data_IF_141940111885
#
_entry.id   IF_141940111885
#
_cell.length_a   1.000
_cell.length_b   1.000
_cell.length_c   1.000
_cell.angle_alpha   90.00
_cell.angle_beta   90.00
_cell.angle_gamma   90.00
#
_symmetry.space_group_name_H-M   'P 1'
#
loop_
_entity.id
_entity.type
_entity.pdbx_description
1 polymer ?
#
# COMPACT_ATOMS: atom_id res chain seq x y z
N UNK A 1 -55.26 6.82 18.03
CA UNK A 1 -55.10 8.27 17.09
C UNK A 1 -53.31 8.06 17.64
N UNK A 2 -52.64 7.69 18.48
CA UNK A 2 -51.20 8.06 18.74
C UNK A 2 -50.53 7.27 17.40
N UNK A 3 -50.77 5.81 17.27
CA UNK A 3 -50.30 4.96 16.21
C UNK A 3 -50.37 5.25 14.32
N UNK A 4 -51.70 6.03 14.37
CA UNK A 4 -51.98 6.52 13.20
C UNK A 4 -50.92 8.30 12.85
N UNK A 5 -50.93 8.88 13.82
CA UNK A 5 -50.15 9.85 13.77
C UNK A 5 -48.84 9.59 13.36
N UNK A 6 -48.52 8.61 14.02
CA UNK A 6 -47.03 7.99 13.89
C UNK A 6 -46.74 7.61 12.47
N UNK A 7 -47.54 7.34 12.14
CA UNK A 7 -47.46 5.64 10.73
C UNK A 7 -47.37 7.45 9.62
N UNK A 8 -48.37 8.49 9.45
CA UNK A 8 -48.35 9.56 8.83
C UNK A 8 -47.24 10.62 8.90
N UNK A 9 -46.75 10.58 10.09
CA UNK A 9 -45.19 11.32 10.23
C UNK A 9 -44.13 10.27 9.75
N UNK A 10 -44.27 9.25 9.85
CA UNK A 10 -42.66 8.43 9.50
C UNK A 10 -43.61 8.02 7.41
N UNK A 11 -44.83 8.19 6.88
CA UNK A 11 -44.60 7.89 5.89
C UNK A 11 -44.06 9.96 5.00
N UNK A 12 -44.67 10.79 5.65
CA UNK A 12 -43.85 12.55 5.53
C UNK A 12 -42.57 12.30 5.26
N UNK A 13 -41.87 11.71 6.44
CA UNK A 13 -40.05 11.88 6.76
C UNK A 13 -39.63 11.15 5.02
N UNK A 14 -40.22 9.49 5.33
CA UNK A 14 -40.25 9.06 3.87
C UNK A 14 -40.37 9.65 2.46
N UNK A 15 -41.27 10.03 2.39
CA UNK A 15 -41.77 11.11 1.15
C UNK A 15 -40.23 11.98 1.07
N UNK A 16 -40.03 12.24 2.32
CA UNK A 16 -39.45 14.09 1.55
C UNK A 16 -37.57 13.33 1.88
N UNK A 17 -37.32 12.28 2.53
CA UNK A 17 -36.09 11.64 1.99
C UNK A 17 -36.12 10.95 0.70
N UNK A 18 -37.48 10.65 0.44
CA UNK A 18 -37.46 9.85 -1.23
C UNK A 18 -36.94 11.15 -1.82
N UNK A 19 -37.61 12.24 -2.07
CA UNK A 19 -37.66 13.27 -2.60
C UNK A 19 -35.94 14.12 -2.61
N UNK A 20 -35.32 14.25 -1.53
CA UNK A 20 -33.72 14.62 -1.58
C UNK A 20 -33.12 13.17 -2.17
N UNK A 21 -33.66 12.03 -1.69
CA UNK A 21 -32.68 10.82 -2.60
C UNK A 21 -32.45 10.72 -4.07
N UNK A 22 -34.03 11.66 -4.47
CA UNK A 22 -34.41 11.23 -6.27
C UNK A 22 -33.40 12.30 -7.00
N UNK A 23 -32.85 13.89 -6.18
CA UNK A 23 -32.13 14.53 -7.22
C UNK A 23 -30.60 13.64 -7.97
N UNK A 24 -30.56 14.48 -8.92
CA UNK A 24 -29.55 13.50 -9.30
C UNK A 24 -28.20 13.19 -8.72
N UNK A 25 -28.19 11.26 -8.21
CA UNK A 25 -27.17 11.60 -7.79
C UNK A 25 -25.85 11.39 -8.71
N UNK A 26 -25.43 12.37 -8.07
CA UNK A 26 -24.13 12.36 -8.51
C UNK A 26 -23.22 11.24 -8.39
N UNK A 27 -22.90 10.31 -9.10
CA UNK A 27 -22.35 9.27 -8.98
C UNK A 27 -20.98 9.45 -8.01
N UNK A 28 -20.95 8.81 -6.82
CA UNK A 28 -19.96 9.12 -6.16
C UNK A 28 -18.76 8.59 -6.82
N UNK A 29 -17.49 9.50 -6.86
CA UNK A 29 -16.09 8.75 -7.61
C UNK A 29 -16.24 7.87 -6.72
N UNK A 30 -15.77 6.83 -7.13
CA UNK A 30 -14.85 5.81 -6.24
C UNK A 30 -13.41 5.79 -5.86
N UNK A 31 -13.01 5.62 -4.98
CA UNK A 31 -11.21 5.87 -4.68
C UNK A 31 -10.94 4.24 -5.39
N UNK A 32 -9.65 4.38 -6.30
CA UNK A 32 -8.17 3.39 -6.60
C UNK A 32 -6.72 3.95 -5.89
N UNK A 33 -6.54 2.59 -5.82
CA UNK A 33 -5.22 2.68 -5.29
C UNK A 33 -4.16 2.20 -5.93
N UNK A 34 -2.92 1.76 -6.12
CA UNK A 34 -2.54 1.78 -7.09
C UNK A 34 -1.57 -0.35 -6.46
N UNK A 35 -1.85 -0.28 -5.28
CA UNK A 35 -1.67 -1.65 -4.71
C UNK A 35 -2.87 -2.55 -4.64
N UNK A 36 -3.93 -2.04 -3.74
CA UNK A 36 -5.26 -2.36 -3.43
C UNK A 36 -5.76 -2.99 -5.15
N UNK A 37 -5.98 -1.61 -5.42
CA UNK A 37 -6.84 -2.38 -6.82
C UNK A 37 -5.92 -2.80 -8.32
N UNK A 38 -5.08 -1.42 -8.64
CA UNK A 38 -4.69 -1.74 -9.86
C UNK A 38 -3.54 -3.33 -10.25
N UNK A 39 -2.66 -3.40 -9.34
CA UNK A 39 -2.14 -4.33 -9.12
C UNK A 39 -2.78 -5.64 -8.95
N UNK A 40 -3.60 -5.81 -8.00
CA UNK A 40 -4.58 -6.77 -7.66
C UNK A 40 -5.36 -7.06 -8.48
N UNK A 41 -6.43 -6.30 -9.26
CA UNK A 41 -6.96 -6.92 -10.32
C UNK A 41 -5.74 -6.56 -11.51
N UNK A 42 -4.87 -6.34 -12.00
CA UNK A 42 -3.56 -7.10 -13.15
C UNK A 42 -2.94 -8.17 -12.95
N UNK A 43 -3.06 -8.79 -11.37
CA UNK A 43 -2.81 -10.21 -11.45
C UNK A 43 -3.71 -11.09 -11.62
N UNK A 44 -5.07 -10.71 -11.06
CA UNK A 44 -6.09 -11.98 -11.05
C UNK A 44 -7.22 -10.93 -11.00
N UNK A 45 -8.32 -10.55 -12.39
CA UNK A 45 -9.16 -10.16 -12.39
C UNK A 45 -10.43 -10.58 -11.57
N UNK A 46 -10.63 -11.85 -11.61
CA UNK A 46 -11.33 -12.31 -10.72
C UNK A 46 -10.90 -12.67 -9.96
N UNK A 47 -9.85 -12.94 -9.01
CA UNK A 47 -9.55 -13.00 -7.40
C UNK A 47 -9.67 -11.47 -6.87
N UNK A 48 -9.45 -10.53 -8.04
CA UNK A 48 -9.57 -9.03 -7.39
C UNK A 48 -11.09 -9.01 -7.05
N UNK A 49 -12.50 -9.23 -8.06
CA UNK A 49 -13.61 -9.36 -7.62
C UNK A 49 -14.36 -10.09 -6.62
N UNK A 50 -13.58 -11.06 -5.99
CA UNK A 50 -14.14 -12.10 -5.16
C UNK A 50 -13.69 -11.28 -3.79
N UNK A 51 -12.45 -10.71 -3.50
CA UNK A 51 -11.99 -10.23 -2.31
C UNK A 51 -12.69 -8.65 -2.37
N UNK A 52 -12.25 -7.68 -3.42
CA UNK A 52 -12.49 -6.17 -3.18
C UNK A 52 -13.96 -5.90 -3.12
N UNK A 53 -14.42 -6.66 -4.04
CA UNK A 53 -16.21 -6.37 -4.77
C UNK A 53 -17.11 -7.24 -4.36
N UNK A 54 -17.08 -8.84 -3.81
CA UNK A 54 -17.83 -9.54 -3.28
C UNK A 54 -17.54 -9.46 -1.73
N UNK A 55 -16.16 -9.21 -1.21
CA UNK A 55 -15.75 -8.55 0.29
C UNK A 55 -15.43 -10.10 0.88
N UNK A 56 -14.79 -11.27 0.46
CA UNK A 56 -14.48 -12.04 0.92
C UNK A 56 -13.33 -11.96 1.54
N UNK A 57 -13.47 -12.49 2.80
CA UNK A 57 -11.83 -12.17 3.57
C UNK A 57 -10.74 -12.93 3.32
N UNK A 58 -9.24 -12.86 2.55
CA UNK A 58 -8.67 -13.98 2.64
C UNK A 58 -8.38 -14.77 4.54
N UNK A 59 -8.10 -15.98 3.85
CA UNK A 59 -7.78 -16.68 5.02
C UNK A 59 -6.80 -16.49 5.95
N UNK A 60 -5.52 -15.69 5.24
CA UNK A 60 -4.22 -15.71 5.82
C UNK A 60 -4.04 -14.56 6.18
N UNK A 61 -4.15 -13.86 7.43
CA UNK A 61 -4.06 -12.75 7.98
C UNK A 61 -2.52 -12.69 8.17
N UNK A 62 -1.97 -13.42 8.33
CA UNK A 62 -0.51 -13.88 9.19
C UNK A 62 0.07 -13.26 8.31
N UNK A 63 0.36 -13.51 6.79
CA UNK A 63 0.85 -13.27 6.04
C UNK A 63 1.31 -11.51 5.59
N UNK A 64 0.27 -10.66 5.88
CA UNK A 64 0.28 -9.30 6.27
C UNK A 64 0.75 -8.79 7.57
N UNK A 65 1.35 -9.58 8.48
CA UNK A 65 1.97 -9.17 10.30
C UNK A 65 2.94 -8.93 9.68
N UNK A 66 4.46 -9.73 9.16
CA UNK A 66 5.45 -9.27 9.00
C UNK A 66 5.61 -7.56 8.75
N UNK A 67 5.03 -7.12 7.23
CA UNK A 67 5.33 -5.86 6.56
C UNK A 67 4.14 -4.55 7.97
N UNK A 68 3.07 -5.10 7.86
CA UNK A 68 2.06 -4.35 9.27
C UNK A 68 3.29 -3.96 9.95
N UNK A 69 3.65 -5.05 11.00
CA UNK A 69 4.58 -4.35 12.15
C UNK A 69 5.63 -3.84 12.01
N UNK A 70 6.41 -3.64 11.13
CA UNK A 70 7.33 -3.11 10.39
C UNK A 70 6.61 -1.27 10.11
N UNK A 71 5.74 -1.31 9.45
CA UNK A 71 5.55 -0.08 8.62
C UNK A 71 4.63 0.49 9.99
N UNK A 72 3.85 0.38 11.02
CA UNK A 72 3.46 0.95 12.01
C UNK A 72 4.30 1.27 13.00
N UNK A 73 5.52 0.23 13.46
CA UNK A 73 7.28 0.59 13.93
C UNK A 73 7.55 1.70 13.58
N UNK A 74 7.86 1.97 12.34
CA UNK A 74 8.52 3.15 11.57
C UNK A 74 7.83 4.29 11.81
N UNK A 75 6.55 4.30 11.76
CA UNK A 75 5.50 5.40 11.80
C UNK A 75 5.39 5.96 13.48
N UNK A 76 5.45 4.78 14.44
CA UNK A 76 5.37 5.01 15.60
C UNK A 76 7.05 5.66 16.39
N UNK A 77 7.91 5.55 15.94
CA UNK A 77 9.32 6.24 16.01
C UNK A 77 9.35 7.36 15.26
N UNK A 78 8.56 7.55 14.36
CA UNK A 78 8.81 8.88 13.70
C UNK A 78 7.59 9.50 14.40
N UNK A 79 6.72 9.32 15.26
CA UNK A 79 5.82 9.78 15.95
C UNK A 79 6.18 10.75 17.01
N UNK A 80 7.15 9.47 17.99
CA UNK A 80 8.59 9.79 19.11
C UNK A 80 8.93 10.72 18.77
N UNK A 81 9.60 10.95 17.59
CA UNK A 81 10.73 12.42 17.17
C UNK A 81 9.86 13.57 17.17
N UNK A 82 8.95 13.40 16.46
CA UNK A 82 8.04 14.72 16.21
C UNK A 82 7.74 15.09 17.46
N UNK A 83 7.12 14.36 18.78
CA UNK A 83 6.92 14.89 19.96
C UNK A 83 7.80 15.57 21.33
N UNK A 84 8.61 14.17 21.10
CA UNK A 84 9.61 14.18 22.23
C UNK A 84 11.01 14.41 21.56
N UNK A 85 11.58 14.64 20.26
CA UNK A 85 12.44 14.64 19.78
C UNK A 85 13.42 13.92 20.21
N UNK A 86 13.23 12.62 19.87
CA UNK A 86 13.84 11.93 20.64
C UNK A 86 13.84 10.77 19.53
N UNK A 87 14.95 10.36 19.16
CA UNK A 87 14.79 9.32 18.29
C UNK A 87 15.08 7.94 19.11
N UNK A 88 14.67 7.02 18.27
CA UNK A 88 14.25 5.56 18.79
C UNK A 88 15.67 4.87 18.17
N UNK A 89 16.49 4.39 19.78
CA UNK A 89 17.62 3.63 19.70
C UNK A 89 17.38 2.13 19.63
N UNK A 90 18.52 1.49 19.40
CA UNK A 90 18.38 -0.11 19.57
C UNK A 90 18.11 -0.71 21.18
N UNK A 91 17.76 0.02 22.12
CA UNK A 91 17.61 -0.26 23.47
C UNK A 91 16.23 0.03 23.51
N UNK A 92 15.65 0.87 22.76
CA UNK A 92 14.00 1.16 22.79
C UNK A 92 13.38 0.21 22.14
N UNK A 93 13.95 -0.83 21.15
CA UNK A 93 13.34 -1.22 19.95
C UNK A 93 11.94 -2.04 21.04
N UNK A 94 12.79 -3.47 21.45
CA UNK A 94 11.28 -3.93 22.25
C UNK A 94 10.52 -3.30 22.81
N UNK A 95 10.43 -2.64 23.17
CA UNK A 95 9.08 -1.79 24.39
C UNK A 95 8.57 -1.61 23.20
N UNK A 96 8.92 -0.61 21.91
CA UNK A 96 8.04 0.40 21.05
C UNK A 96 7.66 -1.04 20.39
N UNK A 97 8.18 -2.43 20.58
CA UNK A 97 7.88 -3.08 19.42
C UNK A 97 6.71 -3.34 20.26
N UNK A 98 6.31 -4.37 21.46
CA UNK A 98 5.70 -4.71 22.13
C UNK A 98 4.27 -4.41 21.94
N UNK A 99 4.49 -2.66 22.62
CA UNK A 99 3.04 -1.99 22.19
C UNK A 99 2.53 -1.90 21.07
N UNK A 100 2.96 -2.07 19.63
CA UNK A 100 2.98 -2.27 18.25
C UNK A 100 2.53 -3.61 17.95
N UNK A 101 3.08 -4.66 18.59
CA UNK A 101 2.51 -6.00 18.78
C UNK A 101 1.18 -6.11 19.71
N UNK A 102 0.80 -5.69 20.49
CA UNK A 102 -0.15 -5.87 21.42
C UNK A 102 -1.52 -5.10 20.45
N UNK A 103 -1.34 -3.86 19.88
CA UNK A 103 -2.39 -3.29 18.91
C UNK A 103 -2.39 -4.50 17.97
N UNK A 104 -1.42 -5.07 17.31
CA UNK A 104 -2.05 -6.40 16.42
C UNK A 104 -2.81 -6.92 16.48
N UNK A 105 -2.38 -7.62 17.82
CA UNK A 105 -2.71 -8.90 18.86
C UNK A 105 -3.98 -8.77 18.96
N UNK A 106 -4.68 -7.73 19.13
CA UNK A 106 -5.86 -7.29 19.56
C UNK A 106 -6.88 -7.43 18.50
N UNK A 107 -6.59 -6.79 16.99
CA UNK A 107 -6.74 -6.76 15.80
C UNK A 107 -7.14 -8.36 15.22
N UNK A 108 -6.46 -9.09 15.91
CA UNK A 108 -6.58 -10.85 15.66
C UNK A 108 -4.90 -11.06 14.48
N UNK A 109 -4.32 -9.94 13.86
CA UNK A 109 -3.17 -10.09 13.40
C UNK A 109 -2.00 -10.54 14.38
N UNK A 110 -1.31 -11.79 14.09
CA UNK A 110 -0.18 -12.75 14.58
C UNK A 110 0.95 -12.64 14.09
N UNK A 111 2.32 -12.94 14.84
CA UNK A 111 2.92 -13.65 13.72
C UNK A 111 3.11 -14.74 13.37
N UNK A 112 3.74 -15.52 12.17
CA UNK A 112 3.31 -17.07 11.72
C UNK A 112 4.22 -18.15 12.78
N UNK A 113 5.43 -17.40 13.41
CA UNK A 113 5.97 -18.29 14.14
C UNK A 113 6.87 -17.27 15.35
N UNK A 114 7.39 -17.50 16.10
CA UNK A 114 8.71 -17.22 17.16
C UNK A 114 9.43 -16.46 16.27
N UNK A 115 10.03 -17.69 15.68
CA UNK A 115 11.56 -16.92 14.76
C UNK A 115 11.64 -15.89 14.19
N UNK A 116 10.12 -15.93 13.29
CA UNK A 116 9.10 -14.64 12.10
C UNK A 116 9.43 -13.20 13.29
N UNK A 117 8.81 -13.43 14.20
CA UNK A 117 8.79 -12.57 15.42
C UNK A 117 10.40 -11.55 15.75
N UNK A 118 11.07 -12.74 16.20
CA UNK A 118 12.75 -12.68 16.61
C UNK A 118 13.56 -11.61 15.37
N UNK A 119 13.41 -12.39 14.05
CA UNK A 119 13.86 -11.84 12.82
C UNK A 119 13.57 -10.61 12.57
N UNK A 120 12.34 -9.48 12.82
CA UNK A 120 11.59 -8.44 13.19
C UNK A 120 12.35 -7.71 14.00
N UNK A 121 12.63 -8.14 14.81
CA UNK A 121 13.03 -7.29 16.33
C UNK A 121 14.68 -7.06 16.13
N UNK A 122 15.21 -8.11 15.52
CA UNK A 122 16.50 -7.95 15.05
C UNK A 122 16.86 -6.75 14.13
N UNK A 123 15.67 -6.94 12.80
CA UNK A 123 15.58 -6.13 12.02
C UNK A 123 15.67 -4.62 12.01
N UNK A 124 14.62 -4.24 12.95
CA UNK A 124 14.16 -2.88 13.49
C UNK A 124 15.13 -2.30 14.40
N UNK A 125 15.90 -3.55 15.33
CA UNK A 125 17.56 -2.98 15.90
C UNK A 125 18.60 -2.93 15.26
N UNK A 126 18.81 -3.46 13.77
CA UNK A 126 19.43 -2.80 12.84
C UNK A 126 19.23 -1.79 11.90
N UNK A 127 17.97 -1.84 11.75
CA UNK A 127 17.77 -0.04 10.99
C UNK A 127 17.87 0.92 12.17
N UNK A 128 17.26 0.70 13.48
CA UNK A 128 17.66 1.86 14.74
C UNK A 128 19.51 1.88 15.02
N UNK A 129 20.20 1.16 14.65
CA UNK A 129 21.46 1.18 14.83
C UNK A 129 22.30 2.11 13.70
N UNK A 130 21.72 1.48 12.78
CA UNK A 130 22.49 2.17 11.21
C UNK A 130 21.51 3.24 11.05
N UNK A 131 20.55 3.73 10.78
CA UNK A 131 20.03 4.74 10.10
C UNK A 131 19.05 5.64 10.70
N UNK A 132 18.47 5.21 12.04
CA UNK A 132 17.35 6.19 12.69
C UNK A 132 17.72 7.18 13.16
N UNK A 133 19.02 7.23 13.31
CA UNK A 133 20.09 8.99 13.97
C UNK A 133 19.74 9.79 12.64
N UNK A 134 20.19 9.76 11.49
CA UNK A 134 20.38 10.73 10.69
C UNK A 134 19.06 10.32 9.48
N UNK A 135 18.25 9.48 9.51
CA UNK A 135 17.07 9.27 8.71
C UNK A 135 15.98 9.55 9.75
N UNK A 136 15.36 9.34 10.93
CA UNK A 136 14.75 9.94 11.62
C UNK A 136 14.32 11.01 11.53
N UNK A 137 14.83 11.96 11.93
CA UNK A 137 15.18 13.80 11.91
C UNK A 137 14.71 14.41 10.40
N UNK A 138 15.06 13.67 9.61
CA UNK A 138 14.57 14.29 8.33
C UNK A 138 13.45 13.91 7.13
N UNK A 139 12.16 13.07 8.22
CA UNK A 139 11.25 12.59 7.96
C UNK A 139 9.93 14.09 8.34
N UNK A 140 9.47 14.56 7.25
CA UNK A 140 8.51 15.83 7.64
C UNK A 140 7.47 15.02 7.98
N UNK A 141 6.99 14.39 6.92
CA UNK A 141 5.78 13.54 7.24
C UNK A 141 5.56 11.96 7.23
N UNK A 142 4.82 10.86 8.05
CA UNK A 142 4.83 9.70 7.85
C UNK A 142 3.69 9.04 7.45
N UNK A 143 3.32 8.17 6.61
CA UNK A 143 1.94 7.63 6.19
C UNK A 143 1.14 8.97 5.59
N UNK A 144 2.02 9.56 4.98
CA UNK A 144 1.44 11.18 3.92
C UNK A 144 0.73 10.71 2.83
N UNK A 145 -1.04 11.14 2.76
CA UNK A 145 -2.09 10.69 2.54
C UNK A 145 -2.20 11.37 1.46
N UNK A 146 -2.47 11.39 -0.34
CA UNK A 146 -1.98 12.23 -1.60
C UNK A 146 -3.46 11.52 -2.08
N UNK A 147 -4.23 12.43 -2.86
CA UNK A 147 -5.25 12.17 -3.28
C UNK A 147 -5.44 12.89 -4.33
N UNK A 148 -5.93 12.56 -5.27
CA UNK A 148 -6.18 13.56 -7.03
C UNK A 148 -7.75 13.14 -7.19
N UNK A 149 -8.37 13.83 -7.44
CA UNK A 149 -9.44 13.71 -8.15
C UNK A 149 -9.21 13.76 -9.69
N UNK A 150 -9.74 12.37 -10.33
CA UNK A 150 -9.73 12.35 -11.94
C UNK A 150 -11.03 12.63 -12.03
N UNK A 151 -11.40 12.32 -13.83
CA UNK A 151 -12.72 12.98 -14.19
C UNK A 151 -13.68 11.61 -13.60
N UNK A 152 -13.34 10.29 -13.59
CA UNK A 152 -14.04 9.27 -13.23
C UNK A 152 -13.74 8.62 -11.70
N UNK A 153 -12.61 8.73 -11.82
CA UNK A 153 -12.47 8.47 -10.23
C UNK A 153 -11.40 9.50 -9.28
N UNK A 154 -11.40 8.46 -7.77
CA UNK A 154 -10.31 9.50 -6.98
C UNK A 154 -9.29 8.18 -6.52
N UNK A 155 -8.06 9.16 -7.05
CA UNK A 155 -6.66 7.97 -6.90
C UNK A 155 -6.04 8.67 -5.94
N UNK A 156 -5.40 7.62 -4.69
CA UNK A 156 -5.47 7.45 -3.72
C UNK A 156 -4.05 6.76 -3.31
N UNK A 157 -3.40 7.39 -3.08
CA UNK A 157 -1.82 6.42 -2.20
C UNK A 157 -1.37 7.20 -1.00
N UNK A 158 -1.06 6.18 -0.14
CA UNK A 158 0.02 6.35 1.37
C UNK A 158 1.25 6.35 1.41
N UNK A 159 2.12 7.17 1.48
CA UNK A 159 3.46 7.33 1.28
C UNK A 159 3.55 7.01 2.65
N UNK A 160 4.84 5.95 2.79
CA UNK A 160 5.38 5.99 4.27
C UNK A 160 6.08 6.98 4.58
N UNK A 161 6.92 7.41 4.36
CA UNK A 161 7.42 8.93 4.54
C UNK A 161 8.07 9.30 3.12
N UNK A 162 7.84 10.98 3.87
CA UNK A 162 7.84 12.18 2.94
C UNK A 162 9.23 12.62 3.62
N UNK A 163 10.64 12.88 3.30
CA UNK A 163 11.84 13.07 3.38
C UNK A 163 11.75 14.50 2.87
N UNK A 164 12.92 15.31 3.76
CA UNK A 164 13.06 16.52 3.48
C UNK A 164 14.95 16.71 3.73
N UNK A 165 15.31 16.86 2.77
CA UNK A 165 16.93 17.24 2.49
C UNK A 165 17.26 18.12 1.99
N UNK A 166 18.02 19.23 2.44
CA UNK A 166 18.66 20.39 1.29
C UNK A 166 17.31 21.10 0.49
N UNK A 167 16.47 21.16 1.51
CA UNK A 167 15.39 21.89 0.39
C UNK A 167 14.83 20.95 -1.04
N UNK A 168 15.17 19.29 -0.97
CA UNK A 168 14.68 18.82 -2.04
C UNK A 168 13.54 17.56 -1.18
N UNK A 169 12.34 17.03 -1.99
CA UNK A 169 11.54 16.23 -1.34
C UNK A 169 11.85 14.45 -1.70
N UNK A 170 12.05 13.55 -1.09
CA UNK A 170 12.13 11.89 -1.27
C UNK A 170 10.97 11.45 -0.77
N UNK A 171 10.35 11.10 -1.64
CA UNK A 171 9.55 9.66 -0.88
C UNK A 171 9.61 8.32 -1.26
N UNK A 172 9.99 7.47 0.36
CA UNK A 172 10.14 6.66 0.94
C UNK A 172 8.84 5.69 1.46
N UNK A 173 9.24 4.31 0.51
CA UNK A 173 8.37 3.20 0.97
C UNK A 173 8.92 1.86 1.39
N UNK A 174 8.48 1.32 2.33
CA UNK A 174 9.38 0.84 3.27
C UNK A 174 9.00 -0.80 2.79
N UNK A 175 9.89 -1.80 2.76
CA UNK A 175 9.46 -2.98 1.88
C UNK A 175 9.80 -4.55 3.21
N UNK A 176 9.20 -4.70 3.55
CA UNK A 176 9.49 -5.56 4.45
C UNK A 176 9.65 -7.28 4.15
N UNK A 177 10.92 -7.08 2.94
CA UNK A 177 11.14 -8.13 2.16
C UNK A 177 13.13 -7.86 1.57
N UNK A 178 13.34 -8.74 1.35
CA UNK A 178 14.59 -8.70 0.67
C UNK A 178 14.23 -8.33 -0.84
N UNK A 179 15.23 -7.58 -1.23
CA UNK A 179 15.13 -7.29 -2.71
C UNK A 179 14.97 -8.24 -3.93
N UNK A 180 14.06 -8.09 -4.79
CA UNK A 180 13.48 -8.80 -6.05
C UNK A 180 15.11 -8.84 -6.96
N UNK A 181 15.20 -10.06 -7.42
CA UNK A 181 16.39 -10.25 -8.02
C UNK A 181 16.29 -9.82 -9.57
N UNK A 182 16.86 -9.31 -9.78
CA UNK A 182 16.73 -8.54 -11.20
C UNK A 182 17.10 -9.42 -12.59
N UNK A 183 18.35 -10.50 -12.10
CA UNK A 183 18.20 -11.44 -13.11
C UNK A 183 16.88 -12.55 -13.54
N UNK A 184 15.92 -12.36 -12.44
CA UNK A 184 14.99 -14.01 -12.47
C UNK A 184 13.72 -12.71 -13.02
N UNK A 185 13.19 -13.48 -13.72
CA UNK A 185 12.04 -12.99 -14.12
C UNK A 185 11.13 -12.36 -13.54
N UNK A 186 10.84 -13.23 -12.08
CA UNK A 186 9.43 -12.99 -11.65
C UNK A 186 10.25 -11.53 -10.54
N UNK A 187 11.85 -11.93 -10.55
CA UNK A 187 11.86 -10.71 -9.58
C UNK A 187 12.15 -8.97 -10.54
N UNK A 188 12.23 -9.43 -11.98
CA UNK A 188 11.98 -8.31 -12.79
C UNK A 188 10.63 -7.38 -12.64
N UNK A 189 9.59 -8.48 -12.78
CA UNK A 189 8.04 -8.43 -12.44
C UNK A 189 7.81 -7.61 -11.18
N UNK A 190 8.29 -8.22 -10.44
CA UNK A 190 8.12 -7.64 -8.96
C UNK A 190 8.52 -6.33 -8.89
N UNK A 191 9.92 -5.58 -9.23
CA UNK A 191 10.72 -4.58 -9.33
C UNK A 191 10.21 -3.21 -10.15
N UNK A 192 9.15 -4.13 -10.93
CA UNK A 192 8.52 -3.06 -12.57
C UNK A 192 7.09 -3.21 -11.77
N UNK A 193 6.51 -3.48 -10.73
CA UNK A 193 5.52 -3.46 -9.96
C UNK A 193 5.49 -2.34 -9.22
N UNK A 194 6.32 -2.38 -8.05
CA UNK A 194 7.01 -1.48 -6.88
C UNK A 194 7.43 -0.28 -7.69
N UNK A 195 8.30 -0.28 -9.16
CA UNK A 195 8.18 0.86 -9.47
C UNK A 195 6.85 1.70 -9.87
N UNK A 196 5.80 0.97 -10.44
CA UNK A 196 4.62 1.39 -10.65
C UNK A 196 3.91 2.08 -9.81
N UNK A 197 4.06 1.47 -8.41
CA UNK A 197 3.71 1.93 -6.78
C UNK A 197 4.67 3.95 -6.61
N UNK A 198 5.71 3.56 -7.14
CA UNK A 198 6.12 4.99 -6.72
C UNK A 198 6.21 5.73 -7.97
N UNK A 199 5.74 5.46 -9.21
CA UNK A 199 5.37 6.56 -10.00
C UNK A 199 4.09 7.19 -9.78
N UNK A 200 3.15 6.65 -9.36
CA UNK A 200 1.68 7.05 -8.93
C UNK A 200 2.04 7.51 -7.53
N UNK A 201 2.96 7.67 -6.62
CA UNK A 201 3.34 8.33 -5.17
C UNK A 201 3.95 9.72 -6.20
N UNK A 202 4.79 9.89 -6.83
CA UNK A 202 5.48 10.96 -7.49
C UNK A 202 4.64 11.36 -8.22
N UNK A 203 3.76 11.31 -9.05
CA UNK A 203 2.28 11.91 -9.55
C UNK A 203 1.33 12.64 -8.67
N UNK A 204 1.28 11.74 -8.16
CA UNK A 204 0.50 12.18 -6.63
C UNK A 204 0.85 13.56 -5.87
N UNK A 205 2.38 13.54 -5.46
CA UNK A 205 2.78 14.39 -4.68
C UNK A 205 3.09 15.46 -6.21
N UNK A 206 3.38 15.38 -7.51
CA UNK A 206 3.32 16.33 -8.06
C UNK A 206 2.27 17.14 -7.86
N UNK A 207 0.66 16.26 -8.30
CA UNK A 207 -0.35 16.99 -8.22
C UNK A 207 -1.10 17.69 -6.95
N UNK A 208 -0.04 17.95 -5.42
CA UNK A 208 -0.35 18.47 -4.49
C UNK A 208 0.21 19.65 -4.47
N UNK A 209 1.83 19.49 -4.85
CA UNK A 209 2.89 20.22 -4.41
C UNK A 209 3.45 21.08 -5.59
N UNK A 210 2.73 20.86 -6.96
CA UNK A 210 3.35 21.67 -8.22
C UNK A 210 4.42 20.90 -9.11
N UNK A 211 5.42 20.43 -8.05
CA UNK A 211 6.43 19.75 -8.65
C UNK A 211 6.82 18.21 -8.16
N UNK A 212 7.35 17.47 -9.36
CA UNK A 212 7.94 16.00 -8.58
C UNK A 212 8.87 15.60 -7.28
N UNK A 213 8.68 14.50 -6.95
CA UNK A 213 10.05 15.22 -5.83
C UNK A 213 11.17 14.74 -6.57
N UNK A 214 12.48 14.21 -6.05
CA UNK A 214 13.45 14.71 -6.33
C UNK A 214 14.04 13.23 -6.97
N UNK A 215 13.61 12.35 -6.10
CA UNK A 215 13.45 11.06 -6.12
C UNK A 215 12.71 10.06 -5.06
N UNK A 216 12.18 8.80 -5.64
CA UNK A 216 11.57 8.16 -4.87
C UNK A 216 12.42 6.74 -4.63
N UNK A 217 12.33 6.57 -3.43
CA UNK A 217 12.91 5.34 -2.89
C UNK A 217 12.64 4.01 -2.41
N UNK A 218 12.71 3.13 -2.76
CA UNK A 218 12.62 1.68 -1.64
C UNK A 218 13.15 1.53 -1.19
N UNK A 219 13.11 0.70 0.13
CA UNK A 219 13.72 0.26 1.29
C UNK A 219 13.48 -0.74 1.36
N UNK A 220 14.41 -1.83 0.84
CA UNK A 220 14.22 -3.32 1.02
C UNK A 220 15.18 -4.02 2.35
N UNK A 221 13.91 -3.71 3.23
CA UNK A 221 14.07 -3.77 4.99
C UNK A 221 15.41 -5.17 5.71
N UNK A 222 14.88 -5.95 4.56
CA UNK A 222 15.78 -7.70 5.40
C UNK A 222 17.26 -7.47 4.44
N UNK A 223 17.18 -6.69 3.56
CA UNK A 223 18.92 -6.66 3.04
C UNK A 223 19.46 -6.29 4.14
N UNK A 224 19.07 -4.96 5.46
CA UNK A 224 19.87 -4.66 6.26
C UNK A 224 20.79 -5.64 7.39
N UNK A 225 19.99 -6.80 6.81
CA UNK A 225 20.80 -8.31 7.75
C UNK A 225 21.41 -8.63 7.49
N UNK A 226 22.13 -8.30 5.97
CA UNK A 226 23.13 -9.23 5.20
C UNK A 226 24.27 -7.71 4.78
N UNK A 227 25.01 -8.43 4.64
CA UNK A 227 26.48 -7.67 4.87
C UNK A 227 27.32 -7.14 5.33
N UNK A 228 28.66 -6.43 5.70
CA UNK A 228 29.43 -6.76 6.73
C UNK A 228 29.23 -4.94 6.79
N UNK A 229 29.29 -4.08 5.48
CA UNK A 229 29.15 -2.85 6.13
C UNK A 229 28.14 -2.04 6.25
N UNK A 230 28.32 -0.81 6.53
CA UNK A 230 26.81 0.06 6.17
C UNK A 230 26.55 0.13 4.50
N UNK A 231 27.55 0.55 3.92
CA UNK A 231 27.66 1.17 2.38
C UNK A 231 27.30 0.03 1.82
N UNK A 232 27.56 -1.41 2.18
CA UNK A 232 27.12 -2.79 1.65
C UNK A 232 25.47 -2.89 1.57
N UNK A 233 25.02 -3.30 2.96
CA UNK A 233 24.12 -2.92 3.37
C UNK A 233 23.26 -2.08 2.59
N UNK A 234 23.24 -1.03 2.31
CA UNK A 234 22.70 0.67 1.78
C UNK A 234 22.45 0.30 0.10
N UNK A 235 23.71 -0.21 -0.51
CA UNK A 235 24.04 -0.53 -2.18
C UNK A 235 22.87 -1.70 -2.23
N UNK A 236 22.31 -2.47 -1.27
CA UNK A 236 21.52 -3.90 -1.43
C UNK A 236 20.12 -3.52 -0.96
N UNK A 237 19.99 -2.54 -0.08
CA UNK A 237 18.18 -2.21 0.95
C UNK A 237 18.21 -1.12 -0.34
N UNK A 238 18.54 -0.11 -1.01
CA UNK A 238 18.05 1.05 -1.61
C UNK A 238 18.02 0.73 -2.87
N UNK A 239 17.05 1.05 -3.49
CA UNK A 239 16.30 1.39 -4.64
C UNK A 239 16.20 2.25 -5.09
N UNK A 240 16.43 3.15 -6.04
CA UNK A 240 15.92 4.74 -6.39
C UNK A 240 15.43 4.82 -7.44
N UNK A 241 14.64 5.84 -7.60
CA UNK A 241 13.72 6.28 -9.11
C UNK A 241 13.89 7.88 -8.85
N UNK A 242 14.92 8.24 -9.94
CA UNK A 242 14.96 9.37 -10.71
C UNK A 242 14.01 10.41 -10.79
N UNK A 243 13.00 11.37 -10.43
CA UNK A 243 12.21 12.10 -10.81
C UNK A 243 13.19 13.56 -11.78
N UNK A 244 14.27 13.42 -11.81
CA UNK A 244 14.57 14.43 -12.79
C UNK A 244 14.92 14.46 -13.84
N UNK A 245 15.01 12.96 -13.85
CA UNK A 245 14.85 12.47 -15.12
C UNK A 245 13.59 12.33 -16.13
N UNK A 246 13.74 13.27 -17.14
CA UNK A 246 12.48 13.29 -18.45
C UNK A 246 12.15 12.01 -18.80
N UNK A 247 12.70 11.21 -18.72
CA UNK A 247 12.49 9.88 -19.33
C UNK A 247 11.86 9.45 -18.36
N UNK A 248 12.30 9.50 -17.06
CA UNK A 248 11.10 8.70 -15.93
C UNK A 248 9.85 9.49 -15.59
N UNK A 249 9.57 10.60 -16.12
CA UNK A 249 8.33 11.34 -16.33
C UNK A 249 7.63 11.16 -17.55
N UNK A 250 7.98 11.21 -18.33
CA UNK A 250 7.47 10.64 -19.76
C UNK A 250 6.84 9.51 -18.94
N UNK A 251 7.56 8.40 -18.26
CA UNK A 251 6.87 7.01 -18.12
C UNK A 251 6.05 6.89 -16.74
N UNK A 252 6.20 7.66 -16.22
CA UNK A 252 4.85 8.05 -15.22
C UNK A 252 3.87 8.34 -16.00
N UNK A 253 3.86 9.20 -16.16
CA UNK A 253 2.55 9.81 -17.80
C UNK A 253 1.96 8.91 -18.52
N UNK A 254 2.64 7.96 -18.89
CA UNK A 254 2.50 6.94 -19.80
C UNK A 254 1.79 5.91 -18.70
N UNK A 255 2.26 5.78 -17.69
CA UNK A 255 1.52 4.76 -16.78
C UNK A 255 0.22 5.15 -15.57
N UNK A 256 -0.07 6.46 -15.87
CA UNK A 256 -1.22 7.22 -15.30
C UNK A 256 -2.08 7.06 -16.61
N UNK A 257 -2.31 6.94 -17.94
CA UNK A 257 -2.94 6.60 -18.49
C UNK A 257 -3.85 4.99 -18.55
N UNK A 258 -2.24 3.96 -18.54
CA UNK A 258 -2.56 2.16 -17.93
C UNK A 258 -3.42 2.54 -16.82
N UNK A 259 -3.31 3.33 -16.04
CA UNK A 259 -4.08 3.00 -14.69
C UNK A 259 -5.12 3.35 -14.99
N UNK A 260 -5.79 4.44 -15.55
CA UNK A 260 -6.94 4.75 -16.16
C UNK A 260 -7.79 3.76 -16.57
N UNK A 261 -7.26 3.20 -17.85
CA UNK A 261 -7.90 2.02 -18.95
C UNK A 261 -8.24 1.01 -17.33
N UNK A 262 -7.48 0.40 -16.59
CA UNK A 262 -7.44 -0.87 -15.82
C UNK A 262 -8.73 -0.17 -14.87
N UNK A 263 -9.04 1.02 -14.53
CA UNK A 263 -10.12 1.79 -13.57
C UNK A 263 -11.56 1.30 -14.41
N UNK A 264 -11.23 1.69 -15.52
CA UNK A 264 -12.35 1.66 -16.48
C UNK A 264 -12.98 0.05 -16.50
N UNK A 265 -12.03 -0.91 -17.40
CA UNK A 265 -11.77 -2.45 -16.90
C UNK A 265 -12.53 -2.89 -15.69
N UNK A 266 -12.33 -2.46 -14.33
CA UNK A 266 -12.79 -2.53 -13.07
C UNK A 266 -13.92 -2.17 -13.00
N UNK A 267 -14.32 -1.05 -13.37
CA UNK A 267 -16.07 -0.42 -13.14
C UNK A 267 -17.04 -1.32 -14.26
N UNK A 268 -16.34 -1.49 -15.79
CA UNK A 268 -16.98 -2.48 -16.44
C UNK A 268 -17.32 -3.96 -15.97
N UNK A 269 -16.16 -4.43 -15.13
CA UNK A 269 -16.55 -5.83 -14.51
C UNK A 269 -17.43 -5.52 -13.44
N UNK A 270 -17.37 -4.89 -12.39
CA UNK A 270 -18.60 -4.36 -11.61
C UNK A 270 -20.21 -4.37 -11.85
N UNK A 271 -19.76 -3.46 -13.54
CA UNK A 271 -21.82 -3.19 -14.11
C UNK A 271 -21.76 -4.67 -14.51
N UNK A 272 -21.02 -5.37 -14.81
CA UNK A 272 -21.53 -6.10 -15.84
C UNK A 272 -21.73 -7.87 -14.59
N UNK A 273 -20.76 -8.01 -13.40
CA UNK A 273 -21.06 -8.91 -12.64
C UNK A 273 -19.60 -9.89 -13.08
N UNK A 274 -19.62 -9.43 -13.84
CA UNK A 274 -18.29 -10.69 -14.91
C UNK A 274 -16.64 -10.25 -14.60
N UNK A 275 -15.87 -11.49 -13.96
CA UNK A 275 -14.77 -10.99 -13.61
C UNK A 275 -13.50 -12.18 -14.67
N UNK A 276 -13.21 -11.89 -15.08
CA UNK A 276 -12.20 -12.32 -16.69
C UNK A 276 -10.96 -13.48 -15.56
N UNK A 277 -11.10 -14.47 -15.88
CA UNK A 277 -9.55 -15.28 -15.62
C UNK A 277 -8.74 -14.83 -16.79
N UNK A 278 -6.96 -14.72 -15.92
CA UNK A 278 -6.00 -14.14 -16.39
C UNK A 278 -5.35 -15.17 -17.46
N UNK A 279 -5.15 -14.73 -18.69
CA UNK A 279 -4.65 -15.45 -19.78
C UNK A 279 -3.23 -15.98 -19.18
N UNK A 280 -2.23 -15.68 -18.77
CA UNK A 280 -1.54 -16.20 -17.92
C UNK A 280 -1.38 -15.55 -16.30
N UNK A 281 -1.19 -16.81 -15.72
CA UNK A 281 -0.75 -16.07 -14.40
C UNK A 281 -0.01 -17.21 -13.20
N UNK A 282 0.69 -16.23 -13.07
CA UNK A 282 1.57 -16.48 -11.37
C UNK A 282 0.82 -17.66 -10.85
N UNK A 283 1.58 -19.19 -10.68
CA UNK A 283 1.23 -20.31 -10.11
C UNK A 283 1.31 -20.16 -8.69
N UNK A 284 2.14 -18.84 -7.98
CA UNK A 284 1.81 -18.58 -6.97
C UNK A 284 1.53 -17.62 -6.25
N UNK A 285 0.41 -17.07 -7.18
CA UNK A 285 -0.73 -16.05 -7.24
C UNK A 285 -1.79 -17.15 -6.93
N UNK A 286 -1.89 -18.31 -7.73
CA UNK A 286 -3.20 -19.28 -7.72
C UNK A 286 -2.99 -19.81 -6.39
N UNK A 287 -1.82 -20.49 -6.12
CA UNK A 287 -1.56 -21.09 -5.07
C UNK A 287 -2.00 -20.40 -3.49
N UNK A 288 -1.91 -18.69 -3.32
CA UNK A 288 -2.39 -18.20 -2.80
C UNK A 288 -3.56 -17.72 -2.72
N UNK A 289 -4.34 -18.35 -3.56
CA UNK A 289 -5.80 -18.05 -3.58
C UNK A 289 -7.28 -19.07 -2.68
N UNK A 290 -7.61 -18.57 -2.03
CA UNK A 290 -8.19 -19.67 -1.37
C UNK A 290 -9.80 -20.46 -2.36
N UNK A 291 -9.64 -19.83 -2.96
CA UNK A 291 -10.90 -20.27 -4.03
C UNK A 291 -10.25 -20.85 -5.12
N UNK A 292 -8.69 -21.82 -4.95
CA UNK A 292 -7.94 -22.38 -6.15
C UNK A 292 -9.26 -23.62 -6.83
N UNK A 293 -9.27 -24.09 -5.43
CA UNK A 293 -9.99 -25.44 -5.90
C UNK A 293 -11.06 -25.22 -6.77
N UNK A 294 -11.86 -24.24 -7.06
CA UNK A 294 -12.88 -23.92 -7.25
C UNK A 294 -12.88 -23.71 -9.01
N UNK A 295 -11.61 -23.30 -9.21
CA UNK A 295 -10.98 -22.14 -9.91
C UNK A 295 -10.33 -22.97 -11.45
N UNK A 296 -11.02 -23.06 -12.49
CA UNK A 296 -10.59 -23.95 -13.78
C UNK A 296 -9.15 -23.47 -13.96
N UNK A 297 -8.74 -22.28 -13.67
CA UNK A 297 -7.39 -21.50 -14.23
C UNK A 297 -6.12 -22.21 -13.26
N UNK A 298 -6.37 -22.49 -12.15
CA UNK A 298 -5.54 -23.35 -11.05
C UNK A 298 -5.57 -25.09 -11.43
N UNK A 299 -6.28 -25.45 -11.83
CA UNK A 299 -7.26 -26.84 -11.86
C UNK A 299 -6.33 -27.56 -13.70
N UNK A 300 -5.66 -26.51 -14.48
CA UNK A 300 -5.34 -26.74 -15.43
C UNK A 300 -3.72 -25.68 -15.57
N UNK A 301 -3.49 -25.72 -14.21
CA UNK A 301 -1.85 -25.81 -13.84
C UNK A 301 -0.78 -26.58 -13.54
#
# INVERSE_FOLDING_TARGET
VRAQEIAERLERFSKRIGKKLSGKKEKIKERYTITGDIISYSMCPRQYGLYRFYGFAPSNPTQEWYGSVIHRFLKRAHTVYRVDKRVIGEDDVEELFRKVESAMEAEGVRPSSPQVRERVIALLKEFCRLLAGDFIPKIEEAELRLIKELPHFILYGIVDALKVEGGEFEIWDYKGMERPEPSTPLGRKKIEIYTKQMFVYGYLFKERNGCYPRRAVLLFMNELLKGESLKEKLSRAVYEIDFTDEKTVKEVEGFIREFSEIVREIEKSKESGRWELPSQIDKKTCLACDFRFDCPKFLSL
#
